data_IF_470335320426
#
_entry.id   IF_470335320426
#
_cell.length_a   1.000
_cell.length_b   1.000
_cell.length_c   1.000
_cell.angle_alpha   90.00
_cell.angle_beta   90.00
_cell.angle_gamma   90.00
#
_symmetry.space_group_name_H-M   'P 1'
#
loop_
_entity.id
_entity.type
_entity.pdbx_description
1 polymer ?
#
# COMPACT_ATOMS: atom_id res chain seq x y z
N UNK A 1 4.95 -4.83 -26.73
CA UNK A 1 6.42 -4.77 -27.10
C UNK A 1 7.15 -6.15 -25.82
N UNK A 2 7.90 -6.24 -26.62
CA UNK A 2 8.89 -7.32 -25.52
C UNK A 2 10.13 -5.78 -24.12
N UNK A 3 10.15 -6.73 -23.50
CA UNK A 3 10.99 -5.99 -22.74
C UNK A 3 12.10 -5.50 -23.23
N UNK A 4 13.20 -6.65 -24.12
CA UNK A 4 14.19 -5.86 -25.21
C UNK A 4 13.94 -3.99 -25.93
N UNK A 5 12.92 -4.35 -26.39
CA UNK A 5 11.68 -3.24 -27.32
C UNK A 5 11.65 -1.91 -26.21
N UNK A 6 10.92 -2.20 -25.14
CA UNK A 6 10.78 -1.20 -24.24
C UNK A 6 12.21 -0.87 -23.72
N UNK A 7 12.95 -1.43 -23.93
CA UNK A 7 14.32 -0.55 -23.14
C UNK A 7 15.00 -0.37 -23.94
N UNK A 8 15.15 -0.68 -25.53
CA UNK A 8 15.56 0.10 -26.26
C UNK A 8 14.91 1.34 -26.85
N UNK A 9 13.68 1.50 -26.58
CA UNK A 9 12.57 2.67 -26.35
C UNK A 9 12.90 3.50 -25.90
N UNK A 10 12.69 3.10 -24.39
CA UNK A 10 13.12 4.33 -22.93
C UNK A 10 14.68 4.87 -23.49
N UNK A 11 15.94 4.19 -24.20
CA UNK A 11 16.94 4.67 -24.87
C UNK A 11 17.16 5.81 -25.62
N UNK A 12 16.29 5.67 -26.77
CA UNK A 12 16.12 6.46 -27.40
C UNK A 12 15.42 7.68 -27.41
N UNK A 13 14.34 7.19 -26.78
CA UNK A 13 13.76 9.08 -26.41
C UNK A 13 14.15 9.36 -25.56
N UNK A 14 15.29 8.99 -24.18
CA UNK A 14 16.23 9.46 -23.55
C UNK A 14 17.21 10.40 -24.27
N UNK A 15 18.09 10.05 -25.25
CA UNK A 15 18.97 10.45 -26.34
C UNK A 15 17.81 11.48 -27.06
N UNK A 16 16.88 11.49 -27.58
CA UNK A 16 16.21 12.45 -28.05
C UNK A 16 15.69 13.51 -27.47
N UNK A 17 15.22 13.40 -26.01
CA UNK A 17 15.09 14.57 -24.83
C UNK A 17 16.46 15.62 -24.42
N UNK A 18 17.77 14.85 -24.89
CA UNK A 18 18.91 15.11 -24.44
C UNK A 18 19.42 15.91 -25.66
N UNK A 19 18.91 15.81 -27.04
CA UNK A 19 19.36 16.22 -28.16
C UNK A 19 18.61 17.51 -28.43
N UNK A 20 16.95 17.53 -27.48
CA UNK A 20 16.20 18.69 -28.00
C UNK A 20 16.62 19.83 -27.41
N UNK A 21 16.81 21.13 -28.17
CA UNK A 21 16.45 22.61 -27.76
C UNK A 21 15.92 23.14 -26.33
N UNK A 22 15.95 24.53 -26.10
CA UNK A 22 15.37 24.40 -25.14
C UNK A 22 13.71 24.57 -25.71
N UNK A 23 13.55 25.50 -27.06
CA UNK A 23 12.22 25.82 -27.73
C UNK A 23 11.74 24.56 -28.34
N UNK A 24 12.47 23.31 -28.62
CA UNK A 24 11.57 22.01 -29.12
C UNK A 24 11.21 21.97 -27.79
N UNK A 25 11.64 21.47 -26.45
CA UNK A 25 11.04 20.93 -25.37
C UNK A 25 10.08 22.03 -24.90
N UNK A 26 9.90 23.43 -25.21
CA UNK A 26 8.64 23.82 -24.80
C UNK A 26 7.39 24.13 -26.10
N UNK A 27 7.97 23.60 -27.13
CA UNK A 27 7.24 23.27 -28.34
C UNK A 27 5.67 22.55 -27.82
N UNK A 28 4.87 22.76 -27.81
CA UNK A 28 3.81 21.96 -27.04
C UNK A 28 2.08 21.46 -27.79
N UNK A 29 1.56 22.48 -28.81
CA UNK A 29 0.88 22.71 -29.02
C UNK A 29 -0.23 21.65 -29.93
N UNK A 30 0.77 21.00 -30.86
CA UNK A 30 0.92 20.08 -32.01
C UNK A 30 0.78 18.74 -31.15
N UNK A 31 1.55 18.31 -30.27
CA UNK A 31 1.39 17.19 -29.61
C UNK A 31 0.57 16.87 -28.21
N UNK A 32 -0.26 17.99 -28.14
CA UNK A 32 -1.02 18.35 -27.19
C UNK A 32 -2.32 17.71 -27.44
N UNK A 33 -2.61 17.65 -29.00
CA UNK A 33 -3.77 17.35 -29.34
C UNK A 33 -3.36 15.56 -30.23
N UNK A 34 -1.97 15.29 -30.19
CA UNK A 34 -2.17 14.28 -30.75
C UNK A 34 -2.45 13.60 -29.33
N UNK A 35 -2.16 13.69 -28.50
CA UNK A 35 -1.78 12.63 -26.95
C UNK A 35 -3.12 12.32 -26.39
N UNK A 36 -3.59 13.58 -26.23
CA UNK A 36 -5.70 13.86 -26.22
C UNK A 36 -6.26 12.81 -26.67
N UNK A 37 -5.79 12.81 -28.12
CA UNK A 37 -6.55 12.08 -28.82
C UNK A 37 -6.19 10.25 -28.62
N UNK A 38 -5.15 9.80 -27.66
CA UNK A 38 -4.57 8.57 -28.10
C UNK A 38 -4.64 8.22 -26.81
N UNK A 39 -5.73 8.69 -25.74
CA UNK A 39 -5.80 8.17 -24.35
C UNK A 39 -4.62 7.86 -23.53
N UNK A 40 -3.53 7.87 -24.05
CA UNK A 40 -2.53 7.74 -23.67
C UNK A 40 -1.96 8.39 -22.05
N UNK A 41 -2.52 9.83 -21.95
CA UNK A 41 -1.90 10.44 -20.90
C UNK A 41 -3.44 11.26 -20.33
N UNK A 42 -3.65 11.15 -19.24
CA UNK A 42 -4.61 11.77 -17.98
C UNK A 42 -4.01 13.13 -17.79
N UNK A 43 -3.88 14.36 -18.62
CA UNK A 43 -3.34 15.58 -19.27
C UNK A 43 -3.51 16.52 -18.06
N UNK A 44 -5.07 16.49 -17.43
CA UNK A 44 -5.71 16.93 -16.00
C UNK A 44 -5.40 17.14 -15.20
N UNK A 45 -4.58 15.91 -14.96
CA UNK A 45 -3.83 15.20 -13.54
C UNK A 45 -2.32 15.13 -13.57
N UNK A 46 -1.65 15.73 -14.48
CA UNK A 46 -0.30 15.80 -14.48
C UNK A 46 0.41 17.07 -14.19
N UNK A 47 0.90 16.87 -13.12
CA UNK A 47 1.67 18.24 -13.00
C UNK A 47 3.28 18.87 -13.73
N UNK A 48 3.35 17.62 -14.57
CA UNK A 48 4.69 17.83 -15.47
C UNK A 48 4.24 19.03 -16.58
N UNK A 49 5.08 19.91 -16.81
CA UNK A 49 4.89 21.22 -18.00
C UNK A 49 4.46 20.36 -19.22
N UNK A 50 2.87 21.63 -19.62
CA UNK A 50 2.72 20.84 -20.94
C UNK A 50 3.49 21.33 -22.23
N UNK A 51 4.39 20.53 -22.41
CA UNK A 51 5.99 20.78 -23.60
C UNK A 51 6.15 19.89 -24.04
N UNK A 52 7.03 19.73 -25.24
CA UNK A 52 7.30 18.25 -25.39
C UNK A 52 8.51 17.59 -25.19
N UNK A 53 9.43 18.20 -24.36
CA UNK A 53 10.12 17.61 -23.40
C UNK A 53 9.20 16.88 -22.13
N UNK A 54 8.12 17.75 -21.85
CA UNK A 54 7.81 17.08 -20.54
C UNK A 54 6.95 15.96 -21.32
N UNK A 55 6.38 15.71 -22.15
CA UNK A 55 6.04 14.54 -22.78
C UNK A 55 6.98 13.66 -23.15
N UNK A 56 7.86 13.75 -23.63
CA UNK A 56 8.54 12.65 -23.79
C UNK A 56 9.53 12.29 -22.47
N UNK A 57 9.36 13.23 -21.66
CA UNK A 57 9.87 12.48 -19.98
C UNK A 57 8.97 11.64 -19.59
N UNK A 58 7.74 12.25 -19.52
CA UNK A 58 6.57 11.05 -19.52
C UNK A 58 6.17 9.86 -19.92
N UNK A 59 6.63 9.81 -21.26
CA UNK A 59 6.70 8.53 -21.83
C UNK A 59 7.56 7.45 -21.16
N UNK A 60 8.69 7.90 -21.18
CA UNK A 60 10.03 7.46 -20.30
C UNK A 60 10.20 6.69 -19.19
N UNK A 61 8.78 7.90 -18.24
CA UNK A 61 8.74 7.21 -16.82
C UNK A 61 7.49 6.35 -16.65
N UNK A 62 6.51 5.82 -17.81
CA UNK A 62 5.96 5.67 -17.97
C UNK A 62 6.20 3.89 -18.03
N UNK A 63 6.97 3.91 -19.30
CA UNK A 63 7.97 2.52 -19.85
C UNK A 63 8.67 2.21 -18.97
N UNK A 64 9.42 3.11 -17.98
CA UNK A 64 10.54 2.28 -16.71
C UNK A 64 9.73 1.66 -15.60
N UNK A 65 8.53 2.16 -15.39
CA UNK A 65 7.60 1.85 -14.37
C UNK A 65 7.50 0.42 -14.86
N UNK A 66 6.57 0.41 -16.05
CA UNK A 66 6.21 -0.91 -16.47
C UNK A 66 7.77 -2.10 -16.49
N UNK A 67 9.02 -1.70 -16.83
CA UNK A 67 9.98 -2.89 -16.83
C UNK A 67 10.07 -2.83 -15.41
N UNK A 68 9.77 -2.16 -14.53
CA UNK A 68 10.02 -2.34 -13.05
C UNK A 68 9.41 -3.36 -12.31
N UNK A 69 8.05 -2.90 -12.90
CA UNK A 69 7.07 -4.11 -12.46
C UNK A 69 6.81 -5.15 -12.70
N UNK A 70 7.72 -5.75 -14.17
CA UNK A 70 7.81 -6.85 -14.88
C UNK A 70 9.12 -7.39 -13.94
N UNK A 71 10.23 -6.50 -13.85
CA UNK A 71 11.19 -7.32 -13.04
C UNK A 71 10.90 -7.86 -12.01
N UNK A 72 9.44 -7.01 -10.95
CA UNK A 72 9.49 -7.04 -9.68
C UNK A 72 8.44 -8.69 -9.91
N UNK A 73 7.59 -8.35 -10.77
CA UNK A 73 6.80 -9.87 -10.88
C UNK A 73 7.67 -11.17 -10.72
N UNK A 74 8.77 -10.84 -11.86
CA UNK A 74 9.54 -12.06 -11.98
C UNK A 74 10.64 -12.38 -11.24
N UNK A 75 11.07 -11.31 -9.94
CA UNK A 75 11.58 -11.59 -8.61
C UNK A 75 10.63 -12.32 -7.83
N UNK A 76 9.43 -11.68 -7.85
CA UNK A 76 7.89 -12.90 -6.78
C UNK A 76 8.25 -13.77 -7.22
N UNK A 77 8.05 -14.02 -8.42
CA UNK A 77 7.74 -15.39 -9.09
C UNK A 77 8.92 -16.77 -8.72
N UNK A 78 10.36 -16.11 -8.99
CA UNK A 78 11.22 -17.21 -8.62
C UNK A 78 11.87 -17.20 -7.44
N UNK A 79 10.94 -16.39 -5.97
CA UNK A 79 11.00 -16.80 -4.64
C UNK A 79 9.48 -17.32 -4.29
N UNK A 80 8.71 -17.37 -4.90
CA UNK A 80 7.62 -17.98 -4.56
C UNK A 80 6.82 -17.04 -4.37
N UNK A 81 6.63 -15.61 -3.62
CA UNK A 81 5.70 -14.33 -3.57
C UNK A 81 4.86 -13.82 -4.30
N UNK A 82 4.70 -14.48 -5.08
CA UNK A 82 3.43 -14.41 -6.39
C UNK A 82 2.14 -13.54 -5.96
N UNK A 83 1.75 -14.33 -4.65
CA UNK A 83 0.39 -14.26 -3.78
C UNK A 83 0.54 -13.23 -3.12
N UNK A 84 1.49 -12.87 -2.29
CA UNK A 84 1.98 -11.69 -1.61
C UNK A 84 2.59 -10.40 -2.34
N UNK A 85 2.67 -10.30 -3.44
CA UNK A 85 3.11 -9.25 -4.06
C UNK A 85 1.92 -8.83 -4.95
N UNK A 86 0.37 -9.84 -5.07
CA UNK A 86 -0.60 -9.27 -5.48
C UNK A 86 -1.13 -9.14 -4.51
N UNK A 87 -1.69 -9.26 -2.84
CA UNK A 87 -2.06 -8.61 -2.04
C UNK A 87 -1.68 -7.30 -1.84
N UNK A 88 -0.44 -6.89 -1.98
CA UNK A 88 0.19 -5.78 -1.80
C UNK A 88 -0.09 -4.56 -2.81
N UNK A 89 -0.11 -5.21 -4.09
CA UNK A 89 -0.55 -4.38 -5.10
C UNK A 89 -1.80 -3.86 -5.22
N UNK A 90 -3.00 -4.98 -4.60
CA UNK A 90 -4.60 -4.82 -4.86
C UNK A 90 -4.76 -4.00 -3.04
N UNK A 91 -3.69 -3.96 -2.12
CA UNK A 91 -3.92 -3.24 -1.20
C UNK A 91 -3.84 -1.52 -1.79
N UNK A 92 -2.81 -1.04 -2.30
CA UNK A 92 -2.25 0.18 -3.10
C UNK A 92 -3.24 0.46 -3.75
N UNK A 93 -3.99 -0.11 -4.56
CA UNK A 93 -4.87 -0.08 -5.57
C UNK A 93 -6.13 0.56 -4.79
N UNK A 94 -6.50 0.04 -4.02
CA UNK A 94 -7.96 0.24 -2.88
C UNK A 94 -7.36 1.60 -2.74
N UNK A 95 -6.36 1.90 -1.69
CA UNK A 95 -5.96 3.13 -1.38
C UNK A 95 -5.81 4.48 -2.67
N UNK A 96 -5.46 3.82 -3.53
CA UNK A 96 -5.54 5.09 -4.52
C UNK A 96 -7.06 5.84 -4.72
N UNK A 97 -7.89 4.78 -5.06
CA UNK A 97 -8.85 4.90 -5.03
C UNK A 97 -9.94 5.56 -4.30
N UNK A 98 -9.96 5.51 -2.99
CA UNK A 98 -10.47 6.19 -1.86
C UNK A 98 -9.65 7.43 -1.58
N UNK A 99 -8.54 7.37 -1.58
CA UNK A 99 -7.92 8.88 -1.60
C UNK A 99 -7.21 9.83 -2.38
N UNK A 100 -7.94 10.47 -2.87
CA UNK A 100 -7.87 11.67 -3.67
C UNK A 100 -7.46 13.01 -2.69
N UNK A 101 -7.30 13.08 -1.75
CA UNK A 101 -6.62 13.97 -0.98
C UNK A 101 -5.09 13.58 -0.24
N UNK A 102 -5.03 12.23 -0.22
CA UNK A 102 -3.82 12.25 0.94
C UNK A 102 -2.76 11.35 -0.15
N UNK A 103 -2.62 11.70 -1.19
CA UNK A 103 -1.33 11.28 -2.16
C UNK A 103 -0.12 10.88 -1.30
N UNK A 104 0.26 11.12 0.13
CA UNK A 104 1.30 11.02 0.40
C UNK A 104 1.17 8.97 1.02
N UNK A 105 -0.10 8.88 1.14
CA UNK A 105 -0.28 7.36 1.71
C UNK A 105 -0.47 6.87 0.28
N UNK A 106 -0.06 7.01 -0.60
CA UNK A 106 -0.68 5.77 -1.71
C UNK A 106 0.29 5.41 -2.39
N UNK A 107 1.32 5.74 -1.81
CA UNK A 107 3.20 5.02 -2.33
C UNK A 107 3.94 5.09 -1.66
N UNK A 108 4.96 4.53 -1.95
CA UNK A 108 6.17 3.75 -0.44
C UNK A 108 6.83 4.65 0.16
N UNK A 109 7.62 4.83 0.68
CA UNK A 109 8.94 5.23 1.19
C UNK A 109 10.28 4.30 0.96
N UNK A 110 11.09 4.17 0.85
CA UNK A 110 12.42 3.56 0.85
C UNK A 110 13.37 3.47 1.95
N UNK A 111 13.63 2.40 2.25
CA UNK A 111 14.93 2.20 3.28
C UNK A 111 16.04 1.24 2.84
N UNK A 112 17.04 1.25 2.76
CA UNK A 112 17.94 0.33 2.46
C UNK A 112 17.16 -0.72 0.91
N UNK A 113 17.19 -1.83 1.45
CA UNK A 113 16.80 -3.20 0.68
C UNK A 113 15.16 -2.84 1.30
N UNK A 114 14.52 -2.11 1.51
CA UNK A 114 13.28 -2.16 2.30
C UNK A 114 12.27 -0.66 1.48
N UNK A 115 11.36 -1.27 1.35
CA UNK A 115 10.13 -0.12 1.22
C UNK A 115 9.38 -0.23 2.64
N UNK A 116 9.05 0.85 2.67
CA UNK A 116 7.60 1.01 3.48
C UNK A 116 6.40 1.69 3.13
N UNK A 117 5.12 1.07 3.03
CA UNK A 117 3.73 1.32 2.82
C UNK A 117 3.11 1.34 4.25
N UNK A 118 1.81 2.33 3.64
CA UNK A 118 1.30 2.86 4.90
C UNK A 118 0.09 3.38 4.06
N UNK A 119 -1.20 3.41 5.21
CA UNK A 119 -2.33 3.79 4.33
C UNK A 119 -3.03 4.35 5.63
N UNK A 120 -2.41 4.87 6.80
CA UNK A 120 -2.34 5.55 8.26
C UNK A 120 -3.54 4.05 9.27
N UNK A 121 -4.19 3.11 8.30
CA UNK A 121 -4.32 2.23 9.42
C UNK A 121 -3.81 0.93 9.49
N UNK A 122 -2.65 0.14 8.59
CA UNK A 122 -1.59 -0.55 8.43
C UNK A 122 -0.29 0.14 8.05
N UNK A 123 0.53 -0.30 8.38
CA UNK A 123 2.17 0.18 8.24
C UNK A 123 3.01 -1.03 7.72
N UNK A 124 3.33 -1.29 6.26
CA UNK A 124 4.40 -2.64 5.79
C UNK A 124 5.53 -2.39 5.66
N UNK A 125 6.39 -3.00 6.19
CA UNK A 125 7.81 -3.29 5.93
C UNK A 125 8.09 -4.54 5.11
N UNK A 126 8.95 -4.14 4.01
CA UNK A 126 8.78 -5.11 2.98
C UNK A 126 9.94 -5.45 2.03
N UNK A 127 10.39 -6.41 1.80
CA UNK A 127 11.25 -6.37 0.74
C UNK A 127 10.97 -5.81 -0.83
N UNK A 128 11.96 -4.53 -1.50
CA UNK A 128 11.85 -3.82 -2.73
C UNK A 128 11.08 -4.68 -3.40
N UNK A 129 11.17 -6.17 -4.00
CA UNK A 129 10.88 -6.55 -5.38
C UNK A 129 9.24 -7.09 -4.84
N UNK A 130 8.75 -6.91 -3.78
CA UNK A 130 7.33 -6.98 -3.89
C UNK A 130 6.25 -5.51 -4.04
N UNK A 131 6.98 -4.95 -4.59
CA UNK A 131 7.43 -3.43 -5.01
C UNK A 131 5.62 -2.90 -5.46
N UNK A 132 5.72 -2.34 -4.42
CA UNK A 132 4.59 -1.62 -4.63
C UNK A 132 4.89 -0.34 -5.91
N UNK A 133 3.99 0.43 -6.40
CA UNK A 133 4.30 1.53 -7.58
C UNK A 133 5.02 2.40 -7.16
N UNK A 134 6.10 2.60 -7.14
CA UNK A 134 6.83 4.04 -7.20
C UNK A 134 5.75 5.43 -7.20
N UNK A 135 5.97 6.48 -6.17
CA UNK A 135 6.22 7.45 -6.58
C UNK A 135 6.82 8.47 -7.62
N UNK A 136 5.84 8.80 -8.20
CA UNK A 136 6.27 9.62 -9.29
C UNK A 136 7.10 10.95 -9.19
N UNK A 137 8.22 11.43 -9.64
CA UNK A 137 8.77 12.53 -9.71
C UNK A 137 8.22 13.30 -9.23
N UNK A 138 6.70 14.15 -10.42
CA UNK A 138 6.11 15.35 -9.91
C UNK A 138 5.69 15.35 -8.36
N UNK A 139 5.22 14.20 -7.86
CA UNK A 139 4.96 14.20 -6.28
C UNK A 139 5.89 14.27 -5.10
N UNK A 140 7.28 14.12 -5.37
CA UNK A 140 7.63 13.99 -4.68
C UNK A 140 8.08 15.64 -3.80
N UNK A 141 7.10 15.41 -2.65
CA UNK A 141 7.29 16.41 -1.71
C UNK A 141 7.62 16.15 -0.15
N UNK A 142 8.15 17.12 0.67
CA UNK A 142 9.30 16.88 2.00
C UNK A 142 7.84 15.99 2.83
N UNK A 143 6.60 15.52 2.41
CA UNK A 143 5.87 14.66 3.35
C UNK A 143 5.71 13.54 3.82
N UNK A 144 6.36 13.12 4.28
CA UNK A 144 6.80 11.71 4.73
C UNK A 144 5.69 11.10 6.03
N UNK A 145 4.90 10.20 6.07
CA UNK A 145 4.64 10.21 7.21
C UNK A 145 5.67 9.18 7.63
N UNK A 146 5.28 9.86 9.37
CA UNK A 146 6.70 9.04 10.39
C UNK A 146 6.21 8.19 10.98
N UNK A 147 6.39 7.18 9.95
CA UNK A 147 5.87 5.62 10.25
C UNK A 147 7.00 4.89 11.28
N UNK A 148 8.05 5.55 11.83
CA UNK A 148 8.78 5.42 12.78
C UNK A 148 8.49 5.31 14.17
N UNK A 149 7.50 6.57 14.47
CA UNK A 149 6.94 6.58 15.16
C UNK A 149 5.44 5.62 16.03
N UNK A 150 5.14 4.97 15.00
CA UNK A 150 3.47 4.12 14.94
C UNK A 150 4.61 2.66 14.98
N UNK A 151 5.74 2.48 14.31
CA UNK A 151 6.28 1.02 14.46
C UNK A 151 7.02 0.82 16.59
N UNK A 152 6.37 0.02 17.01
CA UNK A 152 6.16 0.00 18.56
C UNK A 152 7.99 -0.46 18.89
N UNK A 153 8.74 -0.03 19.58
CA UNK A 153 9.39 -0.71 20.03
C UNK A 153 9.65 -1.62 20.77
N UNK A 154 9.00 -2.48 21.41
CA UNK A 154 8.33 -3.38 22.44
C UNK A 154 7.00 -4.19 21.81
N UNK A 155 7.33 -5.29 22.14
CA UNK A 155 6.14 -6.19 21.78
C UNK A 155 5.66 -6.80 23.26
N UNK A 156 4.08 -7.36 23.27
CA UNK A 156 3.79 -7.44 24.44
C UNK A 156 3.76 -9.28 24.78
N UNK A 157 2.73 -9.20 23.86
CA UNK A 157 2.28 -10.93 24.31
C UNK A 157 2.51 -11.46 22.64
N UNK A 158 3.09 -12.79 22.90
CA UNK A 158 2.54 -13.19 21.09
C UNK A 158 1.59 -13.93 20.98
N UNK A 159 0.46 -14.08 19.95
CA UNK A 159 -0.70 -13.73 19.53
C UNK A 159 -0.81 -15.20 18.71
N UNK A 160 -1.93 -16.01 18.72
CA UNK A 160 -2.03 -16.80 17.65
C UNK A 160 -2.90 -16.26 16.77
N UNK A 161 -2.67 -15.98 15.41
CA UNK A 161 -3.49 -15.97 13.97
C UNK A 161 -4.34 -16.64 14.27
N UNK A 162 -5.94 -16.48 13.40
CA UNK A 162 -6.93 -16.92 13.05
C UNK A 162 -6.30 -17.89 11.98
N UNK A 163 -6.86 -18.96 11.14
CA UNK A 163 -7.22 -19.93 9.69
C UNK A 163 -7.53 -18.80 9.49
N UNK A 164 -6.39 -18.36 8.51
CA UNK A 164 -6.93 -17.01 6.52
C UNK A 164 -8.24 -17.79 5.70
N UNK A 165 -8.46 -18.83 5.92
CA UNK A 165 -9.12 -19.44 5.10
C UNK A 165 -10.58 -19.51 5.43
N UNK A 166 -10.78 -19.83 6.80
CA UNK A 166 -12.05 -19.68 7.50
C UNK A 166 -12.21 -17.75 7.54
N UNK A 167 -10.78 -17.54 8.43
CA UNK A 167 -11.70 -15.68 8.45
C UNK A 167 -12.14 -15.06 7.02
N UNK A 168 -11.50 -15.40 5.59
CA UNK A 168 -12.63 -14.95 4.14
C UNK A 168 -13.57 -15.51 4.27
N UNK A 169 -13.74 -16.25 4.74
CA UNK A 169 -15.16 -17.22 4.19
C UNK A 169 -16.26 -16.12 5.31
N UNK A 170 -15.42 -16.47 6.68
CA UNK A 170 -16.19 -15.58 7.69
C UNK A 170 -16.48 -13.94 7.25
N UNK A 171 -15.64 -13.53 7.04
CA UNK A 171 -15.31 -12.08 6.62
C UNK A 171 -16.60 -11.97 5.23
N UNK A 172 -16.77 -12.35 4.22
CA UNK A 172 -17.38 -12.54 2.76
C UNK A 172 -19.14 -12.52 3.50
N UNK A 173 -18.93 -13.94 4.27
CA UNK A 173 -20.44 -13.73 5.44
C UNK A 173 -20.98 -12.63 5.69
N UNK A 174 -20.26 -12.06 6.63
CA UNK A 174 -20.59 -10.62 7.53
C UNK A 174 -20.34 -9.60 6.73
N UNK A 175 -19.78 -8.77 5.92
CA UNK A 175 -19.87 -7.84 4.72
C UNK A 175 -21.20 -7.96 3.83
N UNK A 176 -21.89 -9.46 3.26
CA UNK A 176 -22.79 -9.43 3.00
C UNK A 176 -24.28 -8.95 3.99
N UNK A 177 -24.18 -9.23 5.31
CA UNK A 177 -24.99 -8.87 6.55
C UNK A 177 -24.79 -7.49 6.40
N UNK A 178 -24.08 -6.75 6.76
CA UNK A 178 -23.89 -5.56 6.93
C UNK A 178 -23.65 -4.56 6.13
N UNK A 179 -23.32 -4.67 4.64
CA UNK A 179 -23.33 -4.12 3.75
C UNK A 179 -21.99 -3.40 3.48
N UNK A 180 -21.26 -3.21 2.31
CA UNK A 180 -20.10 -2.52 2.05
C UNK A 180 -19.25 -1.43 1.99
N UNK A 181 -20.15 -0.29 2.96
CA UNK A 181 -19.33 0.33 3.68
C UNK A 181 -18.94 0.41 5.40
N UNK A 182 -19.16 -0.41 6.03
CA UNK A 182 -19.29 -0.74 7.10
C UNK A 182 -18.06 -1.68 7.33
N UNK A 183 -16.68 -1.34 8.47
CA UNK A 183 -16.16 -1.80 9.13
C UNK A 183 -16.61 -3.67 9.79
N UNK A 184 -15.65 -4.17 9.58
CA UNK A 184 -16.00 -5.83 9.90
C UNK A 184 -15.25 -5.84 11.17
N UNK A 185 -15.70 -5.70 12.29
CA UNK A 185 -14.43 -6.09 13.62
C UNK A 185 -14.05 -7.45 13.43
N UNK A 186 -13.01 -7.74 14.02
CA UNK A 186 -12.44 -9.40 14.07
C UNK A 186 -11.93 -9.36 15.51
N UNK A 187 -12.60 -10.05 16.43
CA UNK A 187 -12.25 -10.05 17.96
C UNK A 187 -11.50 -10.99 18.16
N UNK A 188 -10.51 -11.09 18.81
CA UNK A 188 -9.34 -12.38 19.40
C UNK A 188 -9.87 -12.68 20.28
N UNK A 189 -10.71 -12.32 21.40
CA UNK A 189 -11.25 -12.87 22.79
C UNK A 189 -11.94 -11.31 23.22
N UNK A 190 -12.25 -11.26 24.28
CA UNK A 190 -13.07 -10.33 25.35
C UNK A 190 -12.48 -8.62 25.20
N UNK A 191 -13.99 -7.85 25.53
CA UNK A 191 -13.74 -6.52 24.90
C UNK A 191 -12.53 -5.62 25.77
N UNK A 192 -11.43 -5.88 26.37
CA UNK A 192 -10.35 -5.17 26.41
C UNK A 192 -8.99 -6.30 25.58
N UNK A 193 -9.55 -7.36 25.18
CA UNK A 193 -8.73 -7.92 24.12
C UNK A 193 -8.16 -7.50 22.65
N UNK A 194 -7.72 -7.76 21.64
CA UNK A 194 -7.40 -7.16 20.78
C UNK A 194 -8.83 -7.42 20.07
N UNK A 195 -8.86 -6.26 18.93
CA UNK A 195 -10.35 -6.04 17.96
C UNK A 195 -9.65 -5.04 16.90
N UNK A 196 -9.57 -5.80 15.77
CA UNK A 196 -9.33 -5.29 14.35
C UNK A 196 -10.19 -5.04 12.88
N UNK A 197 -10.10 -4.57 11.84
CA UNK A 197 -10.76 -4.80 11.07
C UNK A 197 -10.08 -5.95 10.02
N UNK A 198 -11.29 -6.81 9.87
CA UNK A 198 -10.79 -7.95 9.13
C UNK A 198 -10.38 -8.14 8.33
N UNK A 199 -10.75 -6.69 7.20
CA UNK A 199 -10.02 -6.91 5.38
C UNK A 199 -8.80 -6.53 5.75
N UNK A 200 -8.15 -5.28 7.00
CA UNK A 200 -6.78 -5.44 7.12
C UNK A 200 -6.04 -6.34 7.67
N UNK A 201 -6.71 -7.28 8.63
CA UNK A 201 -5.82 -8.39 9.62
C UNK A 201 -5.75 -9.43 8.03
N UNK A 202 -6.99 -10.01 7.38
CA UNK A 202 -6.47 -10.47 5.69
C UNK A 202 -5.69 -10.35 4.65
N UNK A 203 -5.58 -8.73 4.33
CA UNK A 203 -4.65 -7.77 4.08
C UNK A 203 -2.83 -7.88 4.05
N UNK A 204 -2.78 -8.02 5.76
CA UNK A 204 -1.82 -8.42 6.60
C UNK A 204 -1.17 -9.92 6.09
N UNK A 205 -2.26 -10.87 6.88
CA UNK A 205 -1.53 -12.50 6.71
C UNK A 205 -1.15 -12.80 5.13
N UNK A 206 -2.07 -11.87 4.05
CA UNK A 206 -1.43 -12.43 3.02
C UNK A 206 -0.49 -11.95 2.22
N UNK A 207 0.00 -10.41 2.68
CA UNK A 207 1.34 -10.31 2.67
C UNK A 207 2.64 -10.47 3.12
N UNK A 208 2.15 -10.81 4.68
CA UNK A 208 3.12 -11.82 5.30
C UNK A 208 3.35 -13.01 4.92
N UNK A 209 4.60 -13.56 5.55
CA UNK A 209 5.16 -14.89 5.36
C UNK A 209 4.36 -15.67 6.65
N UNK A 210 4.59 -17.48 5.93
CA UNK A 210 3.86 -17.84 7.27
C UNK A 210 4.62 -17.88 8.28
N UNK A 211 6.18 -17.64 8.38
CA UNK A 211 7.20 -17.48 9.78
C UNK A 211 6.67 -16.79 10.34
N UNK A 212 6.07 -15.57 10.16
CA UNK A 212 5.79 -14.25 10.51
C UNK A 212 4.89 -14.83 11.98
N UNK A 213 5.92 -14.18 13.29
CA UNK A 213 5.46 -14.31 14.38
C UNK A 213 4.46 -12.93 14.65
N UNK A 214 3.91 -12.92 15.68
CA UNK A 214 2.71 -12.05 15.62
C UNK A 214 2.31 -11.67 17.07
N UNK A 215 2.28 -10.26 17.45
CA UNK A 215 2.30 -9.81 18.70
C UNK A 215 1.35 -9.23 19.35
N UNK A 216 1.20 -8.86 19.95
CA UNK A 216 -0.22 -7.77 20.95
C UNK A 216 1.01 -6.69 21.00
N UNK A 217 0.55 -5.37 21.08
CA UNK A 217 1.59 -4.02 21.17
C UNK A 217 0.53 -3.04 21.65
N UNK A 218 1.01 -1.84 22.20
CA UNK A 218 0.67 -0.53 22.88
C UNK A 218 -1.19 -0.95 23.52
N UNK A 219 -1.38 -1.95 24.11
CA UNK A 219 -2.49 -2.13 24.51
C UNK A 219 -2.83 -1.04 25.31
N UNK A 220 -3.81 -0.22 25.39
CA UNK A 220 -4.74 0.37 25.97
C UNK A 220 -6.19 0.52 26.56
N UNK A 221 -6.25 1.29 27.59
CA UNK A 221 -8.02 0.88 27.93
C UNK A 221 -7.86 2.80 28.10
N UNK A 222 -9.19 2.82 28.55
CA UNK A 222 -9.30 4.54 28.38
C UNK A 222 -11.05 4.29 28.47
N UNK A 223 -11.13 6.04 29.20
CA UNK A 223 -12.72 6.33 28.86
C UNK A 223 -12.61 7.53 27.88
N UNK A 224 -14.24 7.62 27.15
CA UNK A 224 -14.23 8.70 26.09
C UNK A 224 -14.43 9.66 26.76
N UNK A 225 -14.95 11.25 25.95
CA UNK A 225 -15.64 12.36 26.64
C UNK A 225 -17.12 12.31 27.26
N UNK A 226 -17.74 10.99 26.58
CA UNK A 226 -18.93 10.73 27.22
C UNK A 226 -18.77 9.83 28.23
N UNK A 227 -18.30 9.30 29.04
CA UNK A 227 -17.51 8.40 30.42
C UNK A 227 -17.80 7.03 30.06
N UNK A 228 -17.79 6.55 28.51
CA UNK A 228 -18.06 5.57 28.33
C UNK A 228 -16.51 4.46 28.19
N UNK A 229 -16.42 3.55 28.83
CA UNK A 229 -15.06 2.86 28.45
C UNK A 229 -14.72 2.30 27.25
N UNK A 230 -13.55 2.30 26.74
CA UNK A 230 -13.07 1.94 25.49
C UNK A 230 -11.46 0.62 25.46
N UNK A 231 -11.00 0.36 25.14
CA UNK A 231 -10.16 -0.80 24.52
C UNK A 231 -9.67 -0.74 23.35
N UNK A 232 -8.01 -0.52 22.60
CA UNK A 232 -7.76 -1.09 22.23
C UNK A 232 -6.26 -1.53 22.06
N UNK A 233 -6.08 -2.71 21.13
CA UNK A 233 -4.39 -2.76 21.45
C UNK A 233 -4.46 -3.25 19.95
N UNK A 234 -3.08 -3.09 19.48
CA UNK A 234 -2.50 -3.07 17.70
C UNK A 234 -1.94 -4.53 17.45
N UNK A 235 -1.55 -4.57 16.16
CA UNK A 235 -0.69 -5.72 15.92
C UNK A 235 0.36 -5.62 15.50
N UNK A 236 1.67 -6.22 15.60
CA UNK A 236 2.69 -6.21 15.21
C UNK A 236 2.83 -7.72 14.46
N UNK A 237 3.49 -7.65 13.38
CA UNK A 237 4.28 -8.99 12.91
C UNK A 237 5.48 -8.87 12.58
N UNK A 238 6.33 -10.01 12.67
CA UNK A 238 8.01 -9.89 11.88
C UNK A 238 8.15 -11.22 11.33
N UNK A 239 9.26 -11.45 10.22
CA UNK A 239 9.32 -12.38 9.67
C UNK A 239 11.42 -12.91 10.08
N UNK A 240 11.34 -13.51 9.79
CA UNK A 240 12.86 -14.20 9.63
C UNK A 240 13.66 -13.19 8.90
N UNK A 241 12.99 -12.55 7.44
CA UNK A 241 13.92 -11.83 6.99
C UNK A 241 13.96 -10.53 7.25
N UNK A 242 13.44 -10.02 8.31
CA UNK A 242 13.12 -8.98 8.91
C UNK A 242 12.11 -8.06 8.06
N UNK A 243 11.25 -8.16 7.40
CA UNK A 243 9.72 -7.40 7.28
C UNK A 243 8.77 -7.32 8.17
N UNK A 244 8.22 -6.71 8.06
CA UNK A 244 7.06 -6.47 9.58
C UNK A 244 6.27 -6.05 9.15
N UNK A 245 5.20 -5.83 9.95
CA UNK A 245 3.62 -5.64 9.63
C UNK A 245 3.24 -5.07 11.05
N UNK A 246 2.43 -3.43 10.37
CA UNK A 246 2.13 -2.78 12.07
C UNK A 246 0.65 -3.05 11.66
N UNK A 247 -0.47 -3.33 12.57
CA UNK A 247 -2.26 -3.41 12.06
C UNK A 247 -2.54 -2.42 12.78
N UNK A 248 -3.29 -1.28 13.05
CA UNK A 248 -3.94 -0.51 13.82
C UNK A 248 -5.46 -0.84 14.80
N UNK A 249 -5.88 -0.98 16.00
CA UNK A 249 -6.29 -1.84 16.66
C UNK A 249 -7.20 -0.73 16.34
N UNK A 250 -8.81 -1.57 16.62
CA UNK A 250 -10.05 -0.49 16.55
C UNK A 250 -10.28 -0.26 18.16
N UNK A 251 -10.43 0.99 18.18
CA UNK A 251 -10.86 1.41 19.86
C UNK A 251 -12.47 0.64 19.65
N UNK A 252 -12.65 -0.19 20.61
CA UNK A 252 -14.13 -0.81 20.89
C UNK A 252 -14.39 -0.30 22.17
N UNK A 253 -16.00 -0.06 22.52
CA UNK A 253 -16.49 0.83 23.44
C UNK A 253 -16.79 -0.50 24.07
N UNK A 254 -16.57 -0.64 25.81
CA UNK A 254 -17.19 -2.54 25.93
C UNK A 254 -18.73 -2.68 26.04
N UNK A 255 -19.42 -1.42 25.85
CA UNK A 255 -21.39 -1.99 25.56
C UNK A 255 -21.27 -2.48 24.23
N UNK A 256 -20.11 -2.03 23.38
CA UNK A 256 -20.58 -2.61 21.77
C UNK A 256 -19.73 -3.77 21.38
N UNK A 257 -18.94 -4.21 22.60
CA UNK A 257 -17.92 -5.74 22.00
C UNK A 257 -19.61 -6.72 22.01
N UNK A 258 -19.48 -7.72 21.12
CA UNK A 258 -20.01 -8.62 20.91
C UNK A 258 -19.43 -9.97 21.22
N UNK A 259 -18.45 -10.27 21.88
CA UNK A 259 -17.53 -11.18 22.11
C UNK A 259 -16.60 -11.76 21.18
N UNK A 260 -15.79 -12.38 21.61
CA UNK A 260 -14.38 -13.30 20.64
C UNK A 260 -15.56 -13.70 19.01
N UNK A 261 -14.43 -13.44 18.40
CA UNK A 261 -15.31 -13.97 16.92
C UNK A 261 -14.90 -15.51 16.69
N UNK A 262 -16.12 -16.09 16.25
CA UNK A 262 -15.98 -17.81 16.02
C UNK A 262 -15.84 -18.05 14.64
N UNK A 263 -15.02 -18.73 14.26
CA UNK A 263 -15.04 -19.21 12.95
C UNK A 263 -14.89 -20.32 12.09
#
# INVERSE_FOLDING_TARGET
>A
MTKAETINLVNLLTIALGKMSDDEKQSANDLNKLFKRSGIFDIEKSSIPFNAGGYVQQVINILNTDLIAEENKAQAKANGDTKRLRAALDWQKRNKKMNTIREIVAYPDYQDDMQVYTDGHMVVVLKNYLGFEEKPESLCGEYGLSYKKAIPNTHEEEITMPDIAKLKVWYKNEKKNKGKKIRVPYNFGDWNDISVDAEYLITAMEIMTPDTKWYASNHTIGVDNDGREYAFTHIYGENSIGEKCYLLGLRVLRENHTGKTEL
#
